data_IF_366277518428
#
_entry.id   IF_366277518428
#
_cell.length_a   1.000
_cell.length_b   1.000
_cell.length_c   1.000
_cell.angle_alpha   90.00
_cell.angle_beta   90.00
_cell.angle_gamma   90.00
#
_symmetry.space_group_name_H-M   'P 1'
#
loop_
_entity.id
_entity.type
_entity.pdbx_description
1 polymer ?
#
# COMPACT_ATOMS: atom_id res chain seq x y z
N UNK A 1 91.90 -29.24 -27.51
CA UNK A 1 91.11 -28.72 -26.45
C UNK A 1 89.55 -28.51 -27.30
N UNK A 2 89.41 -29.01 -28.63
CA UNK A 2 87.72 -28.86 -29.24
C UNK A 2 86.75 -29.39 -28.55
N UNK A 3 86.56 -30.56 -28.27
CA UNK A 3 85.52 -31.50 -27.61
C UNK A 3 84.60 -30.98 -26.64
N UNK A 4 85.56 -30.34 -25.51
CA UNK A 4 85.34 -29.91 -24.84
C UNK A 4 84.32 -28.30 -24.79
N UNK A 5 84.72 -27.71 -25.79
CA UNK A 5 83.97 -26.62 -26.10
C UNK A 5 82.84 -26.71 -26.73
N UNK A 6 82.74 -28.04 -27.33
CA UNK A 6 81.48 -28.07 -28.02
C UNK A 6 80.43 -28.63 -27.38
N UNK A 7 80.80 -29.46 -26.34
CA UNK A 7 80.06 -30.17 -25.26
C UNK A 7 79.17 -28.96 -24.38
N UNK A 8 80.29 -27.59 -24.03
CA UNK A 8 79.39 -26.50 -23.26
C UNK A 8 78.58 -25.72 -24.89
N UNK A 9 79.02 -25.47 -25.56
CA UNK A 9 78.13 -25.03 -25.95
C UNK A 9 76.90 -25.55 -26.65
N UNK A 10 76.75 -26.79 -26.32
CA UNK A 10 75.71 -27.86 -26.22
C UNK A 10 74.76 -27.44 -25.29
N UNK A 11 75.43 -27.79 -24.05
CA UNK A 11 74.44 -27.68 -22.74
C UNK A 11 73.96 -26.26 -22.53
N UNK A 12 74.59 -24.99 -23.24
CA UNK A 12 74.19 -23.84 -23.30
C UNK A 12 72.99 -23.48 -24.07
N UNK A 13 73.21 -24.35 -25.11
CA UNK A 13 71.90 -23.88 -26.58
C UNK A 13 70.66 -24.90 -25.94
N UNK A 14 70.96 -25.98 -24.61
CA UNK A 14 69.89 -26.64 -24.26
C UNK A 14 68.67 -26.10 -23.03
N UNK A 15 69.92 -25.61 -22.55
CA UNK A 15 69.37 -24.50 -21.18
C UNK A 15 68.93 -23.01 -21.92
N UNK A 16 69.26 -22.80 -22.78
CA UNK A 16 68.45 -21.56 -23.51
C UNK A 16 67.51 -22.08 -24.25
N UNK A 17 67.22 -23.04 -24.76
CA UNK A 17 66.01 -23.83 -25.73
C UNK A 17 64.97 -24.38 -24.28
N UNK A 18 65.44 -24.42 -22.86
CA UNK A 18 64.38 -24.66 -22.08
C UNK A 18 63.92 -23.98 -21.49
N UNK A 19 64.76 -22.35 -21.28
CA UNK A 19 64.03 -20.98 -20.72
C UNK A 19 63.43 -20.79 -21.41
N UNK A 20 63.27 -20.77 -23.05
CA UNK A 20 62.29 -19.80 -24.21
C UNK A 20 61.23 -20.64 -24.21
N UNK A 21 61.05 -22.24 -24.46
CA UNK A 21 60.28 -22.71 -23.89
C UNK A 21 59.43 -22.98 -22.85
N UNK A 22 59.70 -22.55 -21.67
CA UNK A 22 59.52 -22.07 -20.42
C UNK A 22 58.27 -20.89 -20.35
N UNK A 23 59.36 -19.72 -20.29
CA UNK A 23 58.91 -18.36 -20.97
C UNK A 23 57.66 -18.65 -21.71
N UNK A 24 57.77 -18.91 -22.57
CA UNK A 24 56.47 -19.28 -23.75
C UNK A 24 55.44 -19.68 -23.40
N UNK A 25 55.81 -21.06 -22.71
CA UNK A 25 54.19 -21.76 -21.93
C UNK A 25 53.81 -20.52 -20.37
N UNK A 26 55.05 -20.00 -19.90
CA UNK A 26 54.32 -19.09 -18.73
C UNK A 26 53.45 -17.66 -19.55
N UNK A 27 53.82 -17.14 -20.55
CA UNK A 27 52.98 -16.06 -21.68
C UNK A 27 51.76 -16.58 -22.20
N UNK A 28 51.86 -17.94 -22.51
CA UNK A 28 50.54 -18.14 -22.93
C UNK A 28 49.19 -18.75 -21.83
N UNK A 29 50.28 -19.46 -20.88
CA UNK A 29 49.16 -19.39 -19.48
C UNK A 29 48.59 -17.63 -19.03
N UNK A 30 49.45 -16.69 -19.20
CA UNK A 30 49.22 -15.46 -18.66
C UNK A 30 47.65 -14.90 -19.43
N UNK A 31 48.69 -15.06 -20.85
CA UNK A 31 47.21 -14.52 -22.11
C UNK A 31 46.02 -15.27 -21.52
N UNK A 32 46.45 -16.67 -21.52
CA UNK A 32 44.81 -17.29 -21.29
C UNK A 32 44.13 -16.84 -19.84
N UNK A 33 44.95 -16.85 -18.89
CA UNK A 33 44.30 -16.10 -17.81
C UNK A 33 43.69 -14.72 -17.78
N UNK A 34 44.70 -13.78 -19.13
CA UNK A 34 43.63 -12.46 -19.13
C UNK A 34 42.68 -12.73 -19.93
N UNK A 35 42.87 -13.50 -20.78
CA UNK A 35 41.16 -13.80 -21.80
C UNK A 35 39.92 -14.16 -20.75
N UNK A 36 40.44 -15.09 -19.94
CA UNK A 36 39.42 -15.51 -19.09
C UNK A 36 38.75 -14.62 -18.38
N UNK A 37 39.74 -14.14 -17.61
CA UNK A 37 38.97 -12.71 -16.97
C UNK A 37 38.78 -11.43 -17.51
N UNK A 38 38.89 -11.35 -18.76
CA UNK A 38 37.97 -10.68 -19.77
C UNK A 38 36.97 -10.68 -20.23
N UNK A 39 36.91 -11.99 -20.29
CA UNK A 39 35.56 -12.53 -20.47
C UNK A 39 34.47 -12.79 -19.24
N UNK A 40 34.92 -12.71 -18.13
CA UNK A 40 34.23 -12.98 -16.74
C UNK A 40 33.87 -11.69 -16.72
N UNK A 41 34.47 -10.18 -17.12
CA UNK A 41 34.45 -9.15 -16.64
C UNK A 41 33.46 -8.88 -17.80
N UNK A 42 33.35 -9.38 -18.81
CA UNK A 42 32.37 -8.96 -19.42
C UNK A 42 30.85 -9.47 -19.70
N UNK A 43 31.27 -10.93 -19.04
CA UNK A 43 29.64 -11.77 -18.37
C UNK A 43 28.96 -10.67 -17.76
N UNK A 44 29.65 -10.16 -16.40
CA UNK A 44 29.18 -9.80 -15.43
C UNK A 44 28.62 -8.45 -15.75
N UNK A 45 29.63 -7.59 -16.52
CA UNK A 45 29.30 -6.17 -17.08
C UNK A 45 27.77 -6.32 -17.61
N UNK A 46 27.74 -7.37 -18.78
CA UNK A 46 26.35 -7.36 -19.32
C UNK A 46 24.92 -7.59 -18.34
N UNK A 47 25.27 -8.47 -17.41
CA UNK A 47 24.27 -8.83 -16.40
C UNK A 47 23.57 -7.70 -15.19
N UNK A 48 25.11 -6.98 -15.10
CA UNK A 48 24.86 -5.45 -14.39
C UNK A 48 23.98 -4.36 -15.08
N UNK A 49 24.51 -4.45 -16.31
CA UNK A 49 24.08 -3.63 -17.47
C UNK A 49 22.25 -3.59 -17.46
N UNK A 50 22.18 -5.34 -17.46
CA UNK A 50 20.72 -5.74 -18.16
C UNK A 50 20.05 -5.70 -16.82
N UNK A 51 20.47 -5.55 -15.56
CA UNK A 51 20.01 -5.38 -14.07
C UNK A 51 19.56 -3.81 -14.54
N UNK A 52 20.07 -2.96 -14.41
CA UNK A 52 20.34 -1.52 -14.60
C UNK A 52 19.14 -0.90 -15.66
N UNK A 53 19.07 -1.99 -16.42
CA UNK A 53 18.29 -1.31 -17.70
C UNK A 53 16.59 -1.93 -17.54
N UNK A 54 16.59 -3.24 -16.65
CA UNK A 54 15.43 -3.49 -16.16
C UNK A 54 14.70 -2.66 -14.97
N UNK A 55 15.40 -2.37 -14.24
CA UNK A 55 15.21 -1.44 -12.71
C UNK A 55 14.84 -0.20 -13.24
N UNK A 56 15.51 0.53 -14.44
CA UNK A 56 15.20 1.28 -14.87
C UNK A 56 13.71 1.81 -15.50
N UNK A 57 13.08 0.76 -16.29
CA UNK A 57 12.20 0.45 -17.12
C UNK A 57 11.33 0.15 -16.38
N UNK A 58 11.02 -0.44 -15.20
CA UNK A 58 10.44 -0.44 -13.89
C UNK A 58 9.80 0.87 -12.81
N UNK A 59 11.16 1.63 -12.70
CA UNK A 59 10.77 3.01 -12.30
C UNK A 59 10.02 3.45 -13.29
N UNK A 60 10.48 3.84 -14.73
CA UNK A 60 9.34 4.65 -15.77
C UNK A 60 8.31 4.31 -15.94
N UNK A 61 7.79 2.89 -15.23
CA UNK A 61 6.17 2.41 -15.35
C UNK A 61 5.70 3.02 -14.33
N UNK A 62 6.52 3.01 -12.80
CA UNK A 62 6.04 2.95 -12.15
C UNK A 62 5.75 4.96 -12.18
N UNK A 63 6.37 5.84 -12.61
CA UNK A 63 6.31 7.28 -12.95
C UNK A 63 5.47 7.44 -13.90
N UNK A 64 5.31 6.81 -14.90
CA UNK A 64 3.45 6.70 -15.72
C UNK A 64 2.46 6.19 -15.21
N UNK A 65 2.49 5.58 -13.84
CA UNK A 65 1.45 5.06 -13.32
C UNK A 65 1.02 5.74 -12.61
N UNK A 66 2.08 7.02 -11.60
CA UNK A 66 1.74 7.82 -10.86
C UNK A 66 1.27 9.12 -11.24
N UNK A 67 1.59 9.11 -12.60
CA UNK A 67 1.07 10.37 -13.56
C UNK A 67 -0.36 10.35 -14.01
N UNK A 68 -0.51 8.52 -14.76
CA UNK A 68 -2.13 8.77 -14.74
C UNK A 68 -2.54 8.81 -13.71
N UNK A 69 -2.60 8.24 -12.45
CA UNK A 69 -3.31 8.60 -11.32
C UNK A 69 -3.34 10.11 -10.86
N UNK A 70 -2.08 10.82 -11.30
CA UNK A 70 -2.68 12.25 -10.79
C UNK A 70 -3.45 12.99 -11.81
N UNK A 71 -3.19 12.57 -13.40
CA UNK A 71 -4.37 12.58 -14.18
C UNK A 71 -5.60 12.79 -13.98
N UNK A 72 -5.75 11.41 -13.66
CA UNK A 72 -7.52 10.65 -13.12
C UNK A 72 -7.85 11.30 -12.57
N UNK A 73 -7.10 11.43 -11.24
CA UNK A 73 -7.79 12.66 -10.13
C UNK A 73 -7.72 14.03 -10.62
N UNK A 74 -6.99 14.58 -11.04
CA UNK A 74 -7.15 16.15 -12.11
C UNK A 74 -8.81 16.35 -12.65
N UNK A 75 -8.58 14.88 -13.45
CA UNK A 75 -9.61 15.10 -14.37
C UNK A 75 -10.75 14.63 -13.63
N UNK A 76 -11.11 14.04 -12.58
CA UNK A 76 -12.46 13.94 -12.15
C UNK A 76 -12.67 15.09 -11.11
N UNK A 77 -11.06 16.06 -10.50
CA UNK A 77 -11.65 17.89 -9.90
C UNK A 77 -12.22 18.67 -10.72
N UNK A 78 -11.44 18.56 -12.11
CA UNK A 78 -12.35 19.48 -12.75
C UNK A 78 -13.58 19.13 -13.19
N UNK A 79 -13.58 18.21 -13.72
CA UNK A 79 -15.15 17.54 -13.83
C UNK A 79 -16.40 17.97 -13.07
N UNK A 80 -15.64 17.90 -11.53
CA UNK A 80 -16.72 18.17 -10.33
C UNK A 80 -17.10 20.28 -10.29
N UNK A 81 -16.17 20.69 -10.89
CA UNK A 81 -15.67 22.10 -11.12
C UNK A 81 -14.57 22.61 -9.75
N UNK A 82 -13.90 21.85 -9.70
CA UNK A 82 -12.98 22.19 -8.45
C UNK A 82 -13.58 21.59 -7.08
N UNK A 83 -14.22 21.28 -7.16
CA UNK A 83 -15.24 20.92 -5.31
C UNK A 83 -15.00 19.79 -5.38
N UNK A 84 -13.37 20.35 -4.39
CA UNK A 84 -13.17 19.06 -3.38
C UNK A 84 -13.68 17.90 -2.43
N UNK A 85 -14.71 18.47 -1.97
CA UNK A 85 -15.51 18.32 -1.27
C UNK A 85 -16.38 16.91 -1.74
N UNK A 86 -16.71 16.77 -3.12
CA UNK A 86 -17.71 16.27 -4.45
C UNK A 86 -16.72 15.16 -4.57
N UNK A 87 -15.29 15.32 -4.69
CA UNK A 87 -14.37 14.82 -5.50
C UNK A 87 -14.24 13.37 -3.82
N UNK A 88 -13.74 14.28 -3.58
CA UNK A 88 -13.52 13.18 -1.75
C UNK A 88 -14.43 12.04 -1.78
N UNK A 89 -15.86 12.77 -2.01
CA UNK A 89 -17.16 11.90 -1.41
C UNK A 89 -17.13 10.70 -2.11
N UNK A 90 -16.88 11.06 -3.59
CA UNK A 90 -16.96 10.50 -4.94
C UNK A 90 -15.65 8.92 -4.33
N UNK A 91 -14.81 9.88 -4.36
CA UNK A 91 -13.47 8.46 -4.11
C UNK A 91 -13.36 7.88 -2.82
N UNK A 92 -14.37 8.34 -1.51
CA UNK A 92 -15.08 7.26 -1.04
C UNK A 92 -15.95 6.41 -1.09
N UNK A 93 -16.74 6.47 -2.03
CA UNK A 93 -17.85 5.75 -2.14
C UNK A 93 -17.73 4.70 -3.38
N UNK A 94 -16.84 5.46 -4.60
CA UNK A 94 -16.29 4.26 -5.13
C UNK A 94 -15.25 3.42 -4.72
N UNK A 95 -14.25 3.86 -4.10
CA UNK A 95 -13.62 3.34 -2.94
C UNK A 95 -14.03 1.95 -2.38
N UNK A 96 -15.20 1.94 -1.81
CA UNK A 96 -16.14 0.89 -1.04
C UNK A 96 -15.77 1.16 0.37
N UNK A 97 -15.34 2.73 0.83
CA UNK A 97 -14.97 2.81 1.96
C UNK A 97 -16.04 2.61 2.92
N UNK A 98 -17.19 3.07 2.66
CA UNK A 98 -18.23 2.90 3.78
C UNK A 98 -18.80 1.46 3.76
N UNK A 99 -18.68 0.67 2.32
CA UNK A 99 -19.05 -0.88 2.65
C UNK A 99 -17.70 -1.32 3.86
N UNK A 100 -16.60 -1.10 3.67
CA UNK A 100 -15.87 -1.29 4.75
C UNK A 100 -15.64 -1.05 6.08
N UNK A 101 -16.10 0.23 6.08
CA UNK A 101 -16.20 0.52 7.72
C UNK A 101 -17.89 -0.08 8.24
N UNK A 102 -18.69 -0.03 7.60
CA UNK A 102 -19.75 -0.94 7.93
C UNK A 102 -19.85 -2.50 8.53
N UNK A 103 -18.57 -2.72 7.13
CA UNK A 103 -18.51 -4.49 7.49
C UNK A 103 -17.49 -4.28 9.19
N UNK A 104 -16.32 -3.44 9.24
CA UNK A 104 -15.32 -3.03 10.40
C UNK A 104 -16.59 -2.92 11.86
N UNK A 105 -18.01 -1.90 11.49
CA UNK A 105 -18.58 -2.05 12.80
C UNK A 105 -19.42 -2.82 13.40
N UNK A 106 -20.04 -3.54 12.00
CA UNK A 106 -20.94 -5.39 12.51
C UNK A 106 -19.87 -6.20 12.82
N UNK A 107 -18.75 -6.82 12.50
CA UNK A 107 -17.56 -7.36 13.00
C UNK A 107 -17.60 -6.94 14.58
N UNK A 108 -17.00 -5.49 14.77
CA UNK A 108 -16.79 -5.24 16.21
C UNK A 108 -18.56 -5.01 17.37
N UNK A 109 -19.27 -5.20 16.76
CA UNK A 109 -20.51 -5.31 17.24
C UNK A 109 -21.00 -6.75 17.72
N UNK A 110 -20.98 -7.92 16.55
CA UNK A 110 -20.58 -9.16 16.49
C UNK A 110 -19.75 -9.45 18.00
N UNK A 111 -18.51 -9.37 17.49
CA UNK A 111 -17.35 -9.07 18.59
C UNK A 111 -17.78 -8.88 19.85
N UNK A 112 -18.27 -7.78 20.20
CA UNK A 112 -18.59 -7.09 21.83
C UNK A 112 -19.90 -8.22 22.52
N UNK A 113 -20.34 -9.18 21.58
CA UNK A 113 -21.51 -9.93 22.14
C UNK A 113 -22.34 -9.52 23.01
N UNK A 114 -23.21 -8.34 22.67
CA UNK A 114 -23.68 -7.36 23.43
C UNK A 114 -24.90 -8.28 24.55
N UNK A 115 -24.45 -8.26 25.84
CA UNK A 115 -25.22 -8.61 26.58
C UNK A 115 -26.22 -7.97 26.64
N UNK A 116 -27.60 -7.85 25.96
CA UNK A 116 -28.64 -6.61 26.71
C UNK A 116 -29.04 -6.99 27.81
N UNK A 117 -28.79 -6.66 28.72
CA UNK A 117 -29.12 -6.73 30.01
C UNK A 117 -30.35 -5.85 30.44
N UNK A 118 -31.44 -6.36 29.71
CA UNK A 118 -33.12 -5.43 29.92
C UNK A 118 -33.18 -5.58 31.87
N UNK A 119 -32.65 -4.00 31.80
CA UNK A 119 -33.42 -3.63 33.50
C UNK A 119 -34.30 -3.63 33.13
N UNK A 120 -35.57 -4.29 33.26
CA UNK A 120 -37.06 -4.17 33.28
C UNK A 120 -36.78 -3.28 34.76
N UNK A 121 -36.69 -2.32 34.64
CA UNK A 121 -37.61 -1.31 36.22
C UNK A 121 -38.30 -1.52 36.38
N UNK A 122 -38.48 -2.68 37.41
CA UNK A 122 -39.95 -2.64 38.34
C UNK A 122 -40.62 -1.45 38.90
N UNK A 123 -41.31 -0.89 38.09
CA UNK A 123 -41.72 0.32 38.65
C UNK A 123 -43.04 -0.53 38.65
N UNK A 124 -43.53 -0.21 39.98
CA UNK A 124 -45.11 -0.57 39.72
C UNK A 124 -45.82 0.67 40.05
N UNK A 125 -47.03 0.56 39.29
CA UNK A 125 -47.91 0.94 39.44
C UNK A 125 -49.35 -0.42 38.63
N UNK A 126 -49.90 -0.66 39.76
CA UNK A 126 -51.10 -1.76 39.06
C UNK A 126 -52.17 -0.98 38.78
N UNK A 127 -52.23 -1.28 37.31
CA UNK A 127 -54.08 -1.52 37.11
C UNK A 127 -53.28 -1.90 35.39
N UNK A 128 -54.25 -2.77 35.08
CA UNK A 128 -55.05 -3.70 33.86
C UNK A 128 -54.12 -4.02 32.88
N UNK A 129 -54.41 -5.22 32.48
CA UNK A 129 -53.78 -6.04 31.73
C UNK A 129 -54.59 -5.76 30.23
N UNK A 130 -52.95 -5.88 29.09
CA UNK A 130 -53.60 -6.29 27.82
C UNK A 130 -51.96 -5.65 26.95
N UNK A 131 -51.24 -6.92 26.32
CA UNK A 131 -50.39 -6.50 25.34
C UNK A 131 -48.94 -6.55 25.32
N UNK A 132 -48.43 -7.53 25.92
CA UNK A 132 -46.94 -7.87 25.29
C UNK A 132 -46.08 -7.45 24.27
N UNK A 133 -47.01 -6.10 23.37
CA UNK A 133 -45.80 -5.94 21.76
C UNK A 133 -45.71 -4.27 22.40
N UNK A 134 -46.18 -4.03 23.57
CA UNK A 134 -45.52 -2.01 23.32
C UNK A 134 -44.15 -2.01 23.92
N UNK A 135 -43.26 -2.96 24.74
CA UNK A 135 -41.97 -2.32 24.87
C UNK A 135 -40.93 -2.69 23.96
N UNK A 136 -41.33 -3.53 23.27
CA UNK A 136 -39.97 -3.47 22.43
C UNK A 136 -40.10 -2.08 21.25
N UNK A 137 -41.26 -1.50 21.18
CA UNK A 137 -41.15 -0.40 20.10
C UNK A 137 -40.98 0.72 21.31
N UNK A 138 -41.11 1.01 21.92
CA UNK A 138 -40.76 1.61 23.23
C UNK A 138 -38.68 2.18 22.99
N UNK A 139 -38.48 0.84 23.26
CA UNK A 139 -37.03 1.05 23.23
C UNK A 139 -36.16 1.64 21.90
N UNK A 140 -36.82 1.02 20.67
CA UNK A 140 -36.51 1.74 19.50
C UNK A 140 -36.33 2.98 19.49
N UNK A 141 -38.01 3.70 19.81
CA UNK A 141 -37.76 5.04 20.11
C UNK A 141 -36.79 5.82 21.34
N UNK A 142 -36.62 5.22 22.29
CA UNK A 142 -35.31 6.04 22.79
C UNK A 142 -34.31 5.52 21.87
N UNK A 143 -33.50 4.49 21.42
CA UNK A 143 -32.48 5.18 20.54
C UNK A 143 -32.48 5.91 19.66
N UNK A 144 -34.07 5.99 19.00
CA UNK A 144 -34.40 7.15 18.01
C UNK A 144 -34.48 8.31 18.30
N UNK A 145 -34.15 8.24 19.36
CA UNK A 145 -34.40 9.95 20.04
C UNK A 145 -33.01 10.22 20.68
N UNK A 146 -32.32 9.53 20.63
CA UNK A 146 -30.58 9.73 21.05
C UNK A 146 -29.96 9.76 20.18
N UNK A 147 -30.06 9.28 18.94
CA UNK A 147 -29.53 9.55 17.50
C UNK A 147 -29.51 11.03 17.16
N UNK A 148 -30.50 12.05 17.72
CA UNK A 148 -30.06 13.20 17.07
C UNK A 148 -29.74 14.31 17.81
N UNK A 149 -29.05 14.00 18.84
CA UNK A 149 -28.00 14.85 20.27
C UNK A 149 -27.03 14.74 19.78
N UNK A 150 -26.27 12.88 19.51
CA UNK A 150 -25.42 12.98 18.83
C UNK A 150 -24.82 13.23 17.54
N UNK A 151 -25.45 13.80 16.56
CA UNK A 151 -25.15 13.94 15.22
C UNK A 151 -25.37 15.88 15.44
N UNK A 152 -25.92 16.39 16.12
CA UNK A 152 -25.76 17.94 16.83
C UNK A 152 -24.35 17.96 17.04
N UNK A 153 -24.08 17.32 18.03
CA UNK A 153 -22.41 17.63 18.85
C UNK A 153 -21.18 17.15 17.97
N UNK A 154 -20.93 16.02 17.25
CA UNK A 154 -20.40 15.63 16.20
C UNK A 154 -20.15 17.04 14.85
N UNK A 155 -21.75 17.40 14.40
CA UNK A 155 -21.62 18.96 13.40
C UNK A 155 -21.01 20.07 14.41
N UNK A 156 -21.50 20.22 15.47
CA UNK A 156 -20.81 21.61 16.29
C UNK A 156 -19.27 21.51 16.90
N UNK A 157 -18.71 19.83 16.63
CA UNK A 157 -17.15 19.81 16.80
C UNK A 157 -16.21 19.32 15.52
N UNK A 158 -16.94 19.24 14.56
CA UNK A 158 -16.20 19.20 13.27
C UNK A 158 -16.44 19.89 12.31
N UNK A 159 -17.65 20.65 12.62
CA UNK A 159 -18.26 21.23 11.09
C UNK A 159 -18.53 20.40 9.87
N UNK A 160 -19.03 19.11 10.24
CA UNK A 160 -19.50 18.44 9.23
C UNK A 160 -20.93 18.00 9.11
N UNK A 161 -21.20 17.96 7.69
CA UNK A 161 -23.42 17.61 8.04
C UNK A 161 -22.95 16.18 7.68
N UNK A 162 -24.20 15.57 8.19
CA UNK A 162 -24.39 14.44 7.85
C UNK A 162 -24.96 13.91 6.83
N UNK A 163 -24.52 13.23 6.43
CA UNK A 163 -25.14 12.45 4.52
C UNK A 163 -26.52 12.42 4.88
N UNK A 164 -26.84 13.02 3.40
CA UNK A 164 -28.40 13.19 3.06
C UNK A 164 -29.04 12.13 3.42
N UNK A 165 -28.85 11.06 3.47
CA UNK A 165 -29.31 10.08 3.75
C UNK A 165 -29.65 9.09 4.93
N UNK A 166 -29.12 9.81 5.83
CA UNK A 166 -28.99 9.86 7.39
C UNK A 166 -30.25 10.26 7.95
N UNK A 167 -31.12 10.88 7.33
CA UNK A 167 -31.71 12.08 7.63
C UNK A 167 -31.49 13.49 7.52
N UNK A 168 -31.95 14.31 6.88
CA UNK A 168 -32.20 15.78 7.21
C UNK A 168 -32.74 16.36 9.05
N UNK A 169 -31.53 17.35 8.89
CA UNK A 169 -32.03 17.97 10.59
C UNK A 169 -33.18 18.60 10.27
N UNK A 170 -35.04 18.80 10.52
CA UNK A 170 -35.66 19.40 10.80
C UNK A 170 -35.09 20.20 11.64
N UNK A 171 -35.00 21.40 11.69
CA UNK A 171 -34.87 22.54 12.74
C UNK A 171 -36.34 23.21 12.10
N UNK A 172 -37.31 22.92 12.99
CA UNK A 172 -38.64 23.77 12.81
C UNK A 172 -38.85 24.42 13.70
N UNK A 173 -38.78 26.05 14.31
CA UNK A 173 -38.67 26.77 14.45
C UNK A 173 -39.69 27.27 16.17
N UNK A 174 -39.22 27.49 17.24
CA UNK A 174 -40.58 28.41 17.57
C UNK A 174 -39.55 29.92 18.10
N UNK A 175 -39.92 31.21 17.29
CA UNK A 175 -39.53 32.30 17.76
C UNK A 175 -40.38 32.68 17.54
N UNK A 176 -40.98 32.50 19.60
CA UNK A 176 -41.89 33.53 20.12
C UNK A 176 -41.03 34.58 20.36
N UNK A 177 -41.41 36.20 19.62
CA UNK A 177 -41.55 37.52 20.23
C UNK A 177 -43.15 37.57 20.73
N UNK A 178 -42.86 38.15 21.89
CA UNK A 178 -43.93 39.13 22.37
C UNK A 178 -43.04 40.19 23.73
#
# INVERSE_FOLDING_TARGET
MEPKVQEANWELYKKQKAAEAYLYEKEKEAQAQKAAAEAAFYGRQQIVDGELYAKKKEAEGLIAIAEAQGIYVRTLLDALGGNYAALRDYLMISGGMFQEMAKINAEAVRGLQPKISIWTNGGGEAADGTGAGNNAMKEISGVYKMLPPLFKTVNEQTGMLPPAWMGTLTDSAQSTRD
#
